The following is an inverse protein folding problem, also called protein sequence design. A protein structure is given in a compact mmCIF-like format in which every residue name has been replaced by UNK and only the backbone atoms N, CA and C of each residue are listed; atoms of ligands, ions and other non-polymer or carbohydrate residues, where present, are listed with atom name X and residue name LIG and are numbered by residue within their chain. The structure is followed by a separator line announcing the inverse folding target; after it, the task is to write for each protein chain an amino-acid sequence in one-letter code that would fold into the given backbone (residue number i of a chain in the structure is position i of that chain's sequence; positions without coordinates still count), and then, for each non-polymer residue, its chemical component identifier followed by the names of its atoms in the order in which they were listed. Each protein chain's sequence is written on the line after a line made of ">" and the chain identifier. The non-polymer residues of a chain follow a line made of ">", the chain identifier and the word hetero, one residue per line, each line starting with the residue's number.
data_IF_122638488325
#
_entry.id   IF_122638488325
#
_cell.length_a   1.000
_cell.length_b   1.000
_cell.length_c   1.000
_cell.angle_alpha   90.00
_cell.angle_beta   90.00
_cell.angle_gamma   90.00
#
_symmetry.space_group_name_H-M   'P 1'
#
loop_
_entity.id
_entity.type
_entity.pdbx_description
1 polymer ?
#
# COMPACT_ATOMS: atom_id res chain seq x y z
N UNK A 1 0.61 -4.58 -1.10
CA UNK A 1 1.31 -3.84 -0.29
C UNK A 1 1.64 -2.26 -0.27
N UNK A 2 1.57 -1.83 0.39
CA UNK A 2 2.26 -0.08 -0.14
C UNK A 2 3.36 0.06 -0.14
N UNK A 3 3.94 1.27 -1.31
CA UNK A 3 5.10 1.77 -1.16
C UNK A 3 5.56 3.06 -0.84
N UNK A 4 5.82 3.36 -0.21
CA UNK A 4 5.81 5.06 0.13
C UNK A 4 7.84 5.14 -0.70
N UNK A 5 7.63 6.82 -1.00
CA UNK A 5 9.08 7.64 -1.41
C UNK A 5 9.26 8.32 -0.49
N UNK A 6 10.32 8.73 -1.00
CA UNK A 6 11.36 10.11 -0.48
C UNK A 6 10.45 11.72 -0.23
N UNK A 7 9.13 11.60 -1.24
CA UNK A 7 8.45 12.62 -1.12
C UNK A 7 7.32 12.78 -0.36
N UNK A 8 6.88 10.93 0.08
CA UNK A 8 5.93 10.82 1.01
C UNK A 8 4.77 10.58 -0.03
N UNK A 9 4.72 10.10 -0.96
CA UNK A 9 3.86 9.67 -2.00
C UNK A 9 3.87 8.28 -2.16
N UNK A 10 2.75 7.70 -2.54
CA UNK A 10 2.36 6.03 -1.82
C UNK A 10 1.45 5.54 -3.03
N UNK A 11 2.21 4.22 -3.23
CA UNK A 11 1.41 3.65 -4.58
C UNK A 11 0.88 2.45 -3.82
N UNK A 12 0.02 1.61 -4.25
CA UNK A 12 -0.71 0.34 -3.91
C UNK A 12 0.27 -0.55 -4.91
N UNK A 13 0.76 -1.50 -4.49
CA UNK A 13 1.45 -2.74 -5.21
C UNK A 13 1.14 -3.98 -4.71
N UNK A 14 0.38 -5.08 -5.77
CA UNK A 14 0.74 -6.22 -5.76
C UNK A 14 1.72 -7.30 -6.23
N UNK A 15 1.95 -8.70 -5.92
CA UNK A 15 2.64 -9.62 -6.19
C UNK A 15 1.77 -10.62 -6.57
N UNK A 16 1.41 -11.16 -7.48
CA UNK A 16 0.86 -12.62 -8.06
C UNK A 16 1.01 -13.62 -6.99
N UNK A 17 0.37 -14.43 -6.42
CA UNK A 17 0.66 -15.94 -6.03
C UNK A 17 1.82 -16.48 -6.47
N UNK A 18 1.79 -17.15 -7.54
CA UNK A 18 3.00 -17.47 -8.93
C UNK A 18 4.16 -17.39 -8.51
N UNK A 19 4.43 -15.47 -7.93
CA UNK A 19 5.85 -15.24 -7.28
C UNK A 19 5.92 -15.10 -5.92
N UNK A 20 5.11 -14.84 -5.32
CA UNK A 20 4.77 -14.98 -3.61
C UNK A 20 6.32 -15.27 -2.83
N UNK A 21 6.47 -16.66 -3.24
CA UNK A 21 7.79 -17.26 -2.59
C UNK A 21 9.49 -16.68 -3.23
N UNK A 22 9.10 -16.18 -4.33
CA UNK A 22 10.39 -15.15 -4.45
C UNK A 22 10.47 -13.85 -3.77
N UNK A 23 9.51 -13.22 -3.89
CA UNK A 23 9.65 -11.97 -3.12
C UNK A 23 9.31 -12.16 -1.61
N UNK A 24 8.63 -13.12 -0.94
CA UNK A 24 8.43 -13.32 0.45
C UNK A 24 9.77 -13.06 1.52
N UNK A 25 10.54 -13.17 1.09
CA UNK A 25 11.62 -13.06 1.81
C UNK A 25 12.63 -11.72 1.91
N UNK A 26 12.60 -11.04 0.41
CA UNK A 26 13.38 -10.14 0.11
C UNK A 26 12.97 -8.89 0.15
N UNK A 27 11.32 -8.35 0.65
CA UNK A 27 10.49 -7.82 1.05
C UNK A 27 10.37 -7.94 2.25
N UNK A 28 10.38 -6.52 2.83
CA UNK A 28 10.18 -6.72 4.39
C UNK A 28 9.82 -5.07 4.45
N UNK A 29 7.93 -4.98 5.31
CA UNK A 29 7.28 -3.93 5.74
C UNK A 29 8.42 -3.34 6.85
N UNK A 30 8.53 -2.04 6.95
CA UNK A 30 9.41 -0.66 7.47
C UNK A 30 10.80 -1.05 7.16
N UNK A 31 11.00 -1.59 6.19
CA UNK A 31 12.51 -1.32 5.26
C UNK A 31 12.42 -0.43 4.05
N UNK A 32 13.66 -0.06 3.64
CA UNK A 32 13.37 0.62 2.27
C UNK A 32 14.17 -0.19 0.97
N UNK A 33 13.54 -0.29 0.46
CA UNK A 33 13.62 -1.16 -1.21
C UNK A 33 14.06 -0.88 -1.77
N UNK A 34 15.09 -1.36 -2.68
CA UNK A 34 15.38 -0.98 -4.57
C UNK A 34 14.28 -2.07 -5.41
N UNK A 35 13.27 -1.32 -5.72
CA UNK A 35 12.51 -1.65 -6.58
C UNK A 35 12.83 -0.99 -8.60
N UNK A 36 13.23 -2.35 -9.10
CA UNK A 36 13.02 -1.60 -10.52
C UNK A 36 12.18 -3.09 -11.33
N UNK A 37 12.31 -2.65 -12.44
CA UNK A 37 11.33 -3.37 -13.76
C UNK A 37 9.68 -4.25 -13.23
N UNK A 38 9.06 -3.15 -12.68
CA UNK A 38 7.81 -3.59 -12.68
C UNK A 38 6.59 -2.44 -13.97
N UNK A 39 5.46 -3.13 -13.70
CA UNK A 39 4.38 -2.68 -14.84
C UNK A 39 3.92 -1.64 -13.74
N UNK A 40 3.19 -0.86 -14.54
CA UNK A 40 2.18 0.36 -13.88
C UNK A 40 0.93 -0.31 -14.37
N UNK A 41 -0.03 -0.62 -14.06
CA UNK A 41 -1.32 -0.83 -14.56
C UNK A 41 -2.69 -0.13 -13.65
N UNK A 42 -3.76 -0.10 -14.44
CA UNK A 42 -4.76 0.37 -13.86
C UNK A 42 -5.44 0.08 -12.37
N UNK A 43 -5.46 0.56 -11.41
CA UNK A 43 -5.48 0.20 -10.40
C UNK A 43 -7.26 -0.41 -9.90
N UNK A 44 -7.89 -1.59 -9.39
CA UNK A 44 -8.91 -2.17 -8.99
C UNK A 44 -9.81 -0.89 -8.63
N UNK A 45 -10.87 -1.29 -9.51
CA UNK A 45 -12.24 -0.60 -9.71
C UNK A 45 -12.94 -0.65 -8.14
N UNK A 46 -12.82 -1.48 -7.16
CA UNK A 46 -13.03 -1.62 -6.16
C UNK A 46 -11.97 -2.17 -4.74
N UNK A 47 -12.36 -1.48 -3.86
CA UNK A 47 -11.44 -1.39 -2.46
C UNK A 47 -10.09 -1.26 -2.78
N UNK A 48 -10.15 -0.32 -3.36
CA UNK A 48 -8.37 0.44 -3.51
C UNK A 48 -8.18 0.99 -2.10
N UNK A 49 -6.57 0.61 -2.07
CA UNK A 49 -6.24 0.71 -0.26
C UNK A 49 -5.77 2.14 -0.46
N UNK A 50 -5.10 2.96 -1.76
CA UNK A 50 -5.10 4.37 -2.05
C UNK A 50 -6.10 4.70 -2.51
N UNK A 51 -6.62 5.37 -2.33
CA UNK A 51 -7.80 6.00 -2.78
C UNK A 51 -8.27 7.04 -3.38
N UNK A 52 -7.07 7.89 -4.27
CA UNK A 52 -6.77 8.68 -5.03
C UNK A 52 -6.08 8.01 -5.91
N UNK A 53 -5.61 7.07 -5.90
CA UNK A 53 -4.34 5.99 -7.11
C UNK A 53 -5.25 5.49 -7.98
N UNK A 54 -5.49 5.97 -9.56
CA UNK A 54 -5.43 5.62 -10.59
C UNK A 54 -4.71 4.48 -11.24
N UNK A 55 -3.95 4.45 -10.53
CA UNK A 55 -3.03 3.62 -10.62
C UNK A 55 -2.42 2.70 -9.80
N UNK A 56 -1.71 0.94 -9.87
CA UNK A 56 -0.80 0.36 -9.35
C UNK A 56 0.58 -0.20 -9.79
N UNK A 57 1.27 -0.23 -9.13
CA UNK A 57 2.31 -1.45 -9.54
C UNK A 57 1.70 -3.08 -9.21
N UNK A 58 2.74 -3.77 -10.35
CA UNK A 58 2.39 -5.01 -10.29
C UNK A 58 3.79 -5.50 -10.29
N UNK A 59 4.26 -6.49 -9.67
CA UNK A 59 5.44 -7.36 -10.19
C UNK A 59 4.76 -8.34 -10.51
N UNK A 60 6.36 -8.86 -11.53
CA UNK A 60 6.07 -9.97 -12.41
C UNK A 60 7.56 -10.49 -11.86
N UNK A 61 7.74 -11.99 -12.88
CA UNK A 61 8.97 -12.58 -12.64
C UNK A 61 10.23 -11.82 -12.90
N UNK A 62 10.20 -10.72 -13.47
CA UNK A 62 11.71 -9.78 -13.80
C UNK A 62 11.33 -8.98 -12.99
N UNK A 63 11.02 -8.86 -12.04
CA UNK A 63 11.44 -7.57 -11.11
C UNK A 63 11.91 -7.78 -10.15
N UNK A 64 12.46 -6.58 -9.92
CA UNK A 64 14.06 -6.73 -9.16
C UNK A 64 13.58 -6.18 -7.87
N UNK A 65 13.47 -6.45 -6.87
CA UNK A 65 13.63 -5.98 -5.41
C UNK A 65 14.85 -6.51 -4.34
N UNK A 66 15.50 -5.29 -4.04
CA UNK A 66 16.84 -5.29 -2.79
C UNK A 66 16.46 -5.01 -1.67
N UNK A 67 16.79 -5.39 -0.28
CA UNK A 67 17.04 -4.24 0.64
C UNK A 67 17.86 -2.99 0.67
N UNK A 68 17.26 -2.09 0.52
CA UNK A 68 18.72 -0.99 1.09
C UNK A 68 19.00 -0.68 2.29
N UNK A 69 20.73 -1.00 2.77
CA UNK A 69 20.54 -1.16 4.19
C UNK A 69 21.27 0.43 4.69
N UNK A 70 21.06 1.30 3.80
CA UNK A 70 20.90 2.55 4.03
C UNK A 70 20.46 3.21 5.39
N UNK A 71 20.74 3.83 6.68
CA UNK A 71 19.45 3.84 7.35
C UNK A 71 19.36 5.56 7.29
N UNK A 72 19.64 6.15 6.16
CA UNK A 72 19.70 7.79 5.92
C UNK A 72 19.12 8.15 5.26
N UNK A 73 17.93 7.44 5.03
CA UNK A 73 16.33 8.01 4.14
C UNK A 73 15.36 8.77 4.51
N UNK A 74 15.05 10.04 4.40
CA UNK A 74 14.12 10.66 4.35
C UNK A 74 12.60 10.03 4.76
N UNK A 75 12.68 9.23 3.79
CA UNK A 75 11.28 7.86 3.54
C UNK A 75 10.34 7.89 4.74
N UNK A 76 9.51 8.33 4.82
CA UNK A 76 8.22 8.44 5.87
C UNK A 76 8.00 6.55 5.88
N UNK A 77 8.27 6.39 6.92
CA UNK A 77 7.54 5.07 7.32
C UNK A 77 6.39 4.37 7.54
N UNK A 78 5.56 5.85 7.89
CA UNK A 78 3.69 5.60 7.50
C UNK A 78 3.23 6.70 7.12
N UNK A 79 1.80 6.61 6.25
CA UNK A 79 1.35 7.52 5.41
C UNK A 79 0.06 7.33 6.69
N UNK A 80 -0.86 8.10 6.62
CA UNK A 80 -2.19 8.08 7.08
C UNK A 80 -3.27 9.10 6.40
N UNK A 81 -4.35 8.64 5.74
CA UNK A 81 -5.16 9.47 5.20
C UNK A 81 -6.39 10.06 5.91
N UNK A 82 -6.08 10.86 6.81
CA UNK A 82 -7.23 10.98 8.09
C UNK A 82 -8.58 11.70 7.19
N UNK A 83 -9.70 11.08 7.79
CA UNK A 83 -11.28 11.52 7.48
C UNK A 83 -11.92 12.25 8.88
N UNK A 84 -12.47 13.60 8.22
CA UNK A 84 -13.35 14.00 9.10
C UNK A 84 -14.15 13.48 9.71
N UNK A 85 -14.79 13.32 10.84
CA UNK A 85 -15.58 12.24 11.42
C UNK A 85 -17.16 12.25 10.79
N UNK A 86 -17.39 13.71 10.30
CA UNK A 86 -18.71 14.10 10.23
C UNK A 86 -18.68 13.50 8.52
N UNK A 87 -17.65 13.41 7.37
CA UNK A 87 -17.33 12.43 5.84
C UNK A 87 -17.38 11.22 6.61
N UNK A 88 -17.54 10.17 7.81
CA UNK A 88 -17.65 9.04 7.77
C UNK A 88 -19.00 7.92 7.37
N UNK A 89 -19.83 8.62 7.01
CA UNK A 89 -21.40 8.36 6.66
C UNK A 89 -20.85 8.11 5.12
N UNK A 90 -20.24 9.39 4.47
CA UNK A 90 -19.92 8.72 3.21
C UNK A 90 -18.98 7.81 2.79
N UNK A 91 -18.42 7.16 3.76
CA UNK A 91 -17.49 5.91 3.06
C UNK A 91 -18.72 4.31 3.91
N UNK A 92 -19.35 4.20 4.39
CA UNK A 92 -20.04 3.22 4.71
C UNK A 92 -20.53 2.27 3.89
N UNK A 93 -20.47 2.92 2.69
CA UNK A 93 -21.31 2.21 1.51
C UNK A 93 -20.46 2.53 0.00
N UNK A 94 -19.27 3.68 0.05
CA UNK A 94 -18.22 3.63 -0.70
C UNK A 94 -17.36 2.23 -1.09
N UNK A 95 -18.05 1.29 -1.47
CA UNK A 95 -16.49 0.05 -1.99
C UNK A 95 -15.25 0.58 -2.91
N UNK A 96 -15.47 1.26 -3.55
CA UNK A 96 -14.26 1.70 -4.15
C UNK A 96 -13.16 2.27 -3.30
N UNK A 97 -13.70 2.19 -2.17
CA UNK A 97 -12.01 2.64 -0.97
C UNK A 97 -12.13 1.24 -0.05
N UNK A 98 -11.19 0.81 0.26
CA UNK A 98 -10.81 -0.31 1.30
C UNK A 98 -11.12 0.37 2.61
N UNK A 99 -12.40 -0.09 3.04
CA UNK A 99 -13.27 0.81 4.49
C UNK A 99 -13.17 -0.36 5.32
N UNK A 100 -12.47 -0.53 6.68
CA UNK A 100 -12.97 -1.24 7.68
C UNK A 100 -14.64 -1.09 8.44
N UNK A 101 -15.37 -1.76 7.71
CA UNK A 101 -16.76 -1.57 8.42
C UNK A 101 -16.38 -1.88 9.64
N UNK A 102 -17.43 -0.79 10.78
CA UNK A 102 -17.06 -0.57 11.97
C UNK A 102 -17.96 -1.93 12.66
N UNK A 103 -16.78 -2.68 13.31
CA UNK A 103 -17.12 -3.90 14.06
C UNK A 103 -17.16 -2.91 15.45
N UNK A 104 -17.92 -2.64 16.36
CA UNK A 104 -17.41 -1.77 17.53
C UNK A 104 -16.92 -2.64 18.40
N UNK A 105 -15.10 -2.38 18.42
CA UNK A 105 -14.90 -2.32 19.91
C UNK A 105 -14.90 -1.38 20.85
N UNK A 106 -15.80 -1.28 21.91
CA UNK A 106 -16.22 -0.98 23.34
C UNK A 106 -14.91 -1.26 23.80
N UNK A 107 -14.51 -0.45 24.25
CA UNK A 107 -13.18 -0.79 25.42
C UNK A 107 -13.93 -0.23 26.15
N UNK A 108 -14.77 -0.71 27.31
CA UNK A 108 -15.00 -0.12 28.49
C UNK A 108 -13.80 0.24 29.56
N UNK A 109 -14.30 1.19 30.18
CA UNK A 109 -12.63 1.80 30.91
C UNK A 109 -13.63 2.04 32.65
#
# INVERSE_FOLDING_TARGET
>A
MVLIDEEGDYVYATISNSFWDRFRLKIMDGKVHIIKKFEIVPNKTDYRVVSDSKIMIKFFFNTFAKSFEKDDTNIPIHKFDFIHYHNLDHRRENHSILTVHRTGFTTSI
#
